data_IF_484559804888
#
_entry.id   IF_484559804888
#
_cell.length_a   1.000
_cell.length_b   1.000
_cell.length_c   1.000
_cell.angle_alpha   90.00
_cell.angle_beta   90.00
_cell.angle_gamma   90.00
#
_symmetry.space_group_name_H-M   'P 1'
#
loop_
_entity.id
_entity.type
_entity.pdbx_description
1 polymer ?
#
# COMPACT_ATOMS: atom_id res chain seq x y z
N UNK A 1 3.42 6.21 20.88
CA UNK A 1 4.17 5.51 19.70
C UNK A 1 4.54 6.54 18.77
N UNK A 2 5.65 6.79 18.19
CA UNK A 2 6.10 7.59 16.73
C UNK A 2 5.89 6.22 16.04
N UNK A 3 4.78 7.03 15.40
CA UNK A 3 4.75 6.03 14.04
C UNK A 3 5.27 6.82 12.63
N UNK A 4 5.91 6.47 11.66
CA UNK A 4 6.93 7.18 10.10
C UNK A 4 6.22 8.67 9.95
N UNK A 5 6.33 9.73 9.50
CA UNK A 5 5.50 10.86 8.79
C UNK A 5 6.27 11.34 7.87
N UNK A 6 7.49 10.59 7.66
CA UNK A 6 7.90 10.65 6.15
C UNK A 6 8.66 9.02 5.53
N UNK A 7 9.41 9.63 4.52
CA UNK A 7 9.89 8.63 3.92
C UNK A 7 11.26 8.20 4.51
N UNK A 8 11.97 9.17 5.56
CA UNK A 8 13.04 9.01 6.32
C UNK A 8 12.58 8.09 7.76
N UNK A 9 11.97 8.67 7.99
CA UNK A 9 11.35 7.48 9.07
C UNK A 9 10.67 6.37 8.91
N UNK A 10 10.19 6.32 7.69
CA UNK A 10 9.92 5.19 7.20
C UNK A 10 10.57 4.07 6.87
N UNK A 11 11.53 4.50 6.26
CA UNK A 11 13.25 3.46 6.08
C UNK A 11 14.00 3.52 7.09
N UNK A 12 13.53 4.00 8.03
CA UNK A 12 14.50 3.88 9.49
C UNK A 12 13.42 2.57 10.53
N UNK A 13 12.22 2.50 9.96
CA UNK A 13 11.05 1.66 10.56
C UNK A 13 11.17 0.48 9.91
N UNK A 14 11.57 0.75 8.65
CA UNK A 14 11.60 -0.61 8.12
C UNK A 14 13.21 -1.48 8.59
N UNK A 15 14.27 -0.23 8.46
CA UNK A 15 15.62 -1.05 8.89
C UNK A 15 15.67 -1.67 10.19
N UNK A 16 14.29 -1.34 11.20
CA UNK A 16 14.69 -1.57 12.54
C UNK A 16 14.00 -3.04 12.31
N UNK A 17 12.97 -2.94 11.62
CA UNK A 17 12.35 -4.71 11.42
C UNK A 17 12.88 -5.44 10.84
N UNK A 18 13.72 -5.36 10.08
CA UNK A 18 14.51 -5.91 9.13
C UNK A 18 15.78 -6.80 10.15
N UNK A 19 16.16 -5.79 11.22
CA UNK A 19 16.80 -5.95 12.76
C UNK A 19 16.25 -7.17 13.10
N UNK A 20 15.10 -6.80 13.61
CA UNK A 20 14.45 -7.84 13.91
C UNK A 20 13.81 -9.05 13.67
N UNK A 21 13.88 -9.12 12.65
CA UNK A 21 13.52 -10.17 11.83
C UNK A 21 15.20 -11.30 11.52
N UNK A 22 16.06 -10.49 11.29
CA UNK A 22 17.21 -11.66 10.99
C UNK A 22 18.18 -10.90 12.46
N UNK A 23 17.88 -11.08 13.62
CA UNK A 23 18.62 -11.16 14.88
C UNK A 23 19.71 -11.87 14.74
N UNK A 24 19.85 -12.80 14.55
CA UNK A 24 21.11 -13.68 14.28
C UNK A 24 22.15 -12.83 13.30
N UNK A 25 22.02 -12.09 12.69
CA UNK A 25 22.33 -11.39 12.11
C UNK A 25 23.13 -10.31 12.49
N UNK A 26 24.89 -9.27 12.40
CA UNK A 26 24.71 -8.52 12.56
C UNK A 26 24.49 -7.20 11.80
N UNK A 27 23.73 -6.10 12.77
CA UNK A 27 23.50 -4.95 12.00
C UNK A 27 24.38 -4.93 11.23
N UNK A 28 25.49 -4.44 11.23
CA UNK A 28 26.48 -3.62 9.84
C UNK A 28 26.24 -4.79 8.98
N UNK A 29 25.82 -6.14 8.51
CA UNK A 29 25.97 -6.96 7.51
C UNK A 29 24.10 -6.93 6.95
N UNK A 30 23.45 -5.93 7.97
CA UNK A 30 22.26 -5.86 7.37
C UNK A 30 21.85 -4.57 6.50
N UNK A 31 21.63 -5.02 5.10
CA UNK A 31 21.20 -4.08 4.64
C UNK A 31 20.29 -2.97 4.28
N UNK A 32 20.69 -1.33 4.20
CA UNK A 32 19.92 -0.36 4.39
C UNK A 32 18.30 -0.22 3.73
N UNK A 33 17.77 -0.31 4.35
CA UNK A 33 16.22 0.28 3.75
C UNK A 33 16.48 1.49 2.77
N UNK A 34 16.24 1.72 1.97
CA UNK A 34 16.14 2.97 0.77
C UNK A 34 14.59 2.80 0.02
N UNK A 35 14.12 2.95 0.74
CA UNK A 35 12.26 2.81 -0.27
C UNK A 35 12.27 4.43 -0.58
N UNK A 36 11.29 4.74 -1.79
CA UNK A 36 11.06 5.99 -2.97
C UNK A 36 9.55 5.65 -2.84
N UNK A 37 9.15 6.85 -3.58
CA UNK A 37 7.49 7.26 -3.36
C UNK A 37 7.51 7.67 -5.19
N UNK A 38 8.51 7.69 -5.91
CA UNK A 38 8.50 8.68 -7.35
C UNK A 38 7.16 8.02 -8.23
N UNK A 39 7.37 6.74 -8.09
CA UNK A 39 6.99 5.42 -8.84
C UNK A 39 5.12 5.06 -8.53
N UNK A 40 4.95 4.68 -9.27
CA UNK A 40 3.40 4.13 -8.21
C UNK A 40 3.49 2.76 -7.78
N UNK A 41 4.78 1.49 -8.27
CA UNK A 41 5.51 0.42 -8.31
C UNK A 41 6.12 0.89 -6.56
N UNK A 42 6.74 2.52 -6.53
CA UNK A 42 7.67 2.66 -5.31
C UNK A 42 6.72 2.80 -4.15
N UNK A 43 5.73 3.96 -4.47
CA UNK A 43 4.93 4.21 -3.86
C UNK A 43 3.82 2.73 -2.89
N UNK A 44 3.57 1.98 -3.72
CA UNK A 44 2.85 0.79 -3.36
C UNK A 44 4.08 -0.20 -2.54
N UNK A 45 5.04 -0.22 -2.29
CA UNK A 45 5.64 -0.64 -1.57
C UNK A 45 6.64 0.19 -0.20
N UNK A 46 6.13 1.49 -0.57
CA UNK A 46 6.15 1.89 0.74
C UNK A 46 5.06 2.41 1.66
N UNK A 47 4.16 1.78 0.92
CA UNK A 47 2.79 1.81 1.64
C UNK A 47 1.98 0.52 2.50
N UNK A 48 2.91 -0.80 1.67
CA UNK A 48 2.73 -2.11 1.72
C UNK A 48 4.11 -2.51 3.59
N UNK A 49 4.93 -1.95 3.08
CA UNK A 49 5.33 -1.76 4.40
C UNK A 49 5.17 -0.59 5.24
N UNK A 50 4.47 0.43 4.98
CA UNK A 50 3.96 0.70 6.08
C UNK A 50 3.08 0.28 7.17
N UNK A 51 2.07 -0.38 6.36
CA UNK A 51 1.20 -1.46 7.15
C UNK A 51 1.85 -2.26 8.14
N UNK A 52 2.70 -2.99 7.35
CA UNK A 52 4.10 -3.60 8.25
C UNK A 52 4.79 -3.24 9.62
N UNK A 53 4.76 -2.19 9.46
CA UNK A 53 5.18 -1.04 10.47
C UNK A 53 4.56 -0.78 11.25
N UNK A 54 2.81 -0.65 11.23
CA UNK A 54 1.89 -0.24 11.95
C UNK A 54 0.99 -1.35 12.65
N UNK A 55 1.85 -2.68 12.35
CA UNK A 55 1.51 -3.53 12.85
C UNK A 55 0.21 -4.01 12.40
N UNK A 56 0.00 -3.75 11.53
CA UNK A 56 -1.19 -4.60 10.04
C UNK A 56 -0.58 -5.61 9.12
N UNK A 57 -1.34 -5.56 7.92
CA UNK A 57 -0.96 -6.23 7.16
C UNK A 57 -1.78 -5.71 5.47
N UNK A 58 -1.04 -5.61 4.83
CA UNK A 58 -1.31 -5.39 3.42
C UNK A 58 -1.02 -6.02 2.20
N UNK A 59 -1.73 -6.32 1.02
CA UNK A 59 -1.61 -6.56 0.01
C UNK A 59 -1.49 -6.04 -1.55
N UNK A 60 -0.89 -6.65 -2.44
CA UNK A 60 -1.20 -5.67 -3.88
C UNK A 60 -1.97 -6.49 -4.43
N UNK A 61 -3.04 -5.87 -5.00
CA UNK A 61 -4.18 -6.55 -6.12
C UNK A 61 -4.09 -5.93 -7.54
N UNK A 62 -4.03 -7.71 -8.00
CA UNK A 62 -3.52 -7.34 -9.51
C UNK A 62 -4.74 -7.50 -10.13
N UNK A 63 -5.30 -6.71 -10.80
CA UNK A 63 -6.20 -6.73 -11.68
C UNK A 63 -5.51 -6.85 -13.03
N UNK A 64 -4.56 -7.24 -13.47
CA UNK A 64 -4.20 -7.52 -14.97
C UNK A 64 -5.00 -8.97 -15.39
N UNK A 65 -5.28 -8.89 -17.02
CA UNK A 65 -5.50 -10.15 -16.91
C UNK A 65 -4.28 -10.81 -17.57
N UNK A 66 -4.74 -12.12 -18.12
CA UNK A 66 -3.70 -13.25 -18.10
C UNK A 66 -3.91 -13.46 -19.59
N UNK A 67 -2.97 -13.48 -20.20
CA UNK A 67 -2.67 -14.09 -21.57
C UNK A 67 -2.71 -15.56 -21.69
N UNK A 68 -3.59 -15.65 -22.75
CA UNK A 68 -4.00 -16.92 -22.74
C UNK A 68 -3.43 -17.19 -24.28
N UNK A 69 -2.41 -18.37 -24.34
CA UNK A 69 -1.52 -18.54 -25.38
C UNK A 69 -2.62 -19.61 -26.38
N UNK A 70 -3.04 -20.24 -25.82
CA UNK A 70 -4.32 -21.15 -26.48
C UNK A 70 -5.14 -20.78 -27.51
N UNK A 71 -5.77 -19.63 -26.91
CA UNK A 71 -6.70 -18.43 -27.37
C UNK A 71 -6.20 -17.08 -28.32
N UNK A 72 -4.77 -17.14 -27.89
CA UNK A 72 -3.95 -15.74 -28.87
C UNK A 72 -4.91 -14.47 -28.39
N UNK A 73 -5.17 -14.71 -27.00
CA UNK A 73 -6.43 -13.29 -26.32
C UNK A 73 -5.70 -13.11 -24.55
N UNK A 74 -6.26 -11.88 -23.93
CA UNK A 74 -6.18 -11.93 -22.64
C UNK A 74 -7.46 -11.72 -22.50
N UNK A 75 -7.05 -12.82 -21.20
CA UNK A 75 -8.29 -13.12 -20.63
C UNK A 75 -8.85 -11.93 -19.51
N UNK A 76 -10.04 -11.45 -19.37
CA UNK A 76 -10.33 -10.63 -17.93
C UNK A 76 -9.73 -11.39 -16.56
N UNK A 77 -8.98 -10.23 -15.97
CA UNK A 77 -9.52 -10.83 -14.57
C UNK A 77 -10.51 -10.77 -13.94
N UNK A 78 -10.99 -12.30 -13.06
CA UNK A 78 -11.92 -12.22 -12.26
C UNK A 78 -12.48 -11.23 -11.33
N UNK A 79 -11.84 -10.20 -11.07
CA UNK A 79 -11.47 -9.42 -10.53
C UNK A 79 -12.72 -7.77 -11.00
N UNK A 80 -13.68 -6.99 -9.73
CA UNK A 80 -14.67 -5.76 -10.14
C UNK A 80 -13.73 -5.23 -10.45
N UNK A 81 -14.19 -3.93 -11.72
CA UNK A 81 -13.33 -2.91 -11.78
C UNK A 81 -13.34 -1.74 -10.90
N UNK A 82 -12.15 -1.27 -10.69
CA UNK A 82 -12.62 -0.46 -9.54
C UNK A 82 -11.78 -0.72 -8.25
N UNK A 83 -11.53 -1.94 -7.72
CA UNK A 83 -10.91 -2.24 -6.75
C UNK A 83 -9.64 -1.63 -6.68
N UNK A 84 -9.48 -1.57 -5.22
CA UNK A 84 -8.38 -0.76 -5.13
C UNK A 84 -6.96 -1.05 -5.12
N UNK A 85 -5.67 -0.70 -5.16
CA UNK A 85 -4.60 -1.28 -5.93
C UNK A 85 -3.49 -2.52 -4.70
N UNK A 86 -3.98 -1.54 -3.34
CA UNK A 86 -3.88 -2.56 -2.25
C UNK A 86 -4.99 -2.44 -1.45
N UNK A 87 -5.27 -3.87 -0.40
CA UNK A 87 -5.91 -3.36 0.42
C UNK A 87 -4.91 -4.06 1.50
N UNK A 88 -5.61 -3.70 2.52
CA UNK A 88 -5.05 -4.07 4.51
C UNK A 88 -6.01 -3.68 5.50
N UNK A 89 -5.18 -4.02 6.46
CA UNK A 89 -5.82 -4.32 7.55
C UNK A 89 -5.09 -3.94 8.72
N UNK A 90 -5.85 -2.99 9.60
CA UNK A 90 -4.90 -2.70 10.76
C UNK A 90 -5.83 -2.24 12.29
N UNK A 91 -5.72 -3.09 13.13
CA UNK A 91 -6.27 -3.44 14.07
C UNK A 91 -8.12 -3.32 14.31
N UNK A 92 -8.17 -4.53 12.94
CA UNK A 92 -9.29 -4.75 12.52
C UNK A 92 -10.37 -3.73 11.59
N UNK A 93 -9.55 -3.11 10.68
CA UNK A 93 -10.16 -2.24 9.96
C UNK A 93 -9.77 -2.35 8.50
N UNK A 94 -10.36 -2.28 7.88
CA UNK A 94 -9.87 -2.54 6.59
C UNK A 94 -9.65 -1.36 5.48
N UNK A 95 -9.11 -1.31 5.05
CA UNK A 95 -8.38 0.02 4.38
C UNK A 95 -8.46 -0.23 2.43
N UNK A 96 -8.79 0.38 2.22
CA UNK A 96 -8.60 0.20 0.34
C UNK A 96 -7.95 1.40 0.04
N UNK A 97 -6.90 1.45 -0.55
CA UNK A 97 -5.37 2.37 -0.88
C UNK A 97 -5.50 2.34 -2.72
N UNK A 98 -5.79 3.68 -3.12
CA UNK A 98 -5.72 3.63 -4.61
C UNK A 98 -4.48 4.50 -4.88
N UNK A 99 -3.31 3.91 -5.27
CA UNK A 99 -1.95 4.91 -5.91
C UNK A 99 -2.21 5.65 -7.16
N UNK A 100 -2.20 6.97 -7.03
CA UNK A 100 -2.42 7.70 -8.56
C UNK A 100 -1.33 8.57 -8.34
N UNK A 101 -0.13 8.73 -8.45
CA UNK A 101 1.05 9.36 -8.73
C UNK A 101 1.01 10.45 -10.51
N UNK A 102 1.00 11.55 -10.14
CA UNK A 102 1.32 12.58 -10.76
C UNK A 102 -0.30 13.13 -11.32
N UNK A 103 -0.80 13.00 -12.52
CA UNK A 103 -2.01 13.71 -13.16
C UNK A 103 -3.11 12.61 -13.31
N UNK A 104 -2.88 11.73 -12.21
CA UNK A 104 -3.58 10.74 -12.94
C UNK A 104 -4.86 10.77 -11.87
N UNK A 105 -5.99 10.13 -12.10
CA UNK A 105 -7.20 10.79 -11.72
C UNK A 105 -8.21 9.10 -11.45
N UNK A 106 -8.96 9.72 -10.40
CA UNK A 106 -10.08 8.36 -9.70
C UNK A 106 -10.96 8.44 -10.99
N UNK A 107 -11.16 6.90 -11.24
CA UNK A 107 -11.86 6.39 -12.18
C UNK A 107 -13.41 6.32 -11.69
N UNK A 108 -14.48 6.56 -12.79
CA UNK A 108 -16.11 6.69 -12.26
C UNK A 108 -15.98 4.98 -11.19
N UNK A 109 -15.70 3.93 -12.10
CA UNK A 109 -15.52 2.49 -11.09
C UNK A 109 -14.99 2.58 -9.79
N UNK A 110 -14.13 3.54 -9.89
CA UNK A 110 -13.06 3.42 -8.15
C UNK A 110 -14.24 4.26 -7.34
N UNK A 111 -14.57 4.97 -7.97
CA UNK A 111 -16.06 6.11 -7.13
C UNK A 111 -16.53 4.94 -6.68
N UNK A 112 -17.53 4.25 -7.32
CA UNK A 112 -18.61 3.26 -6.66
C UNK A 112 -17.74 2.65 -6.01
N UNK A 113 -16.78 1.41 -6.07
CA UNK A 113 -15.92 1.06 -4.79
C UNK A 113 -15.62 2.04 -3.90
N UNK A 114 -14.84 3.42 -3.84
CA UNK A 114 -15.31 3.95 -2.72
C UNK A 114 -16.04 3.97 -1.85
N UNK A 115 -17.72 4.48 -2.30
CA UNK A 115 -18.53 4.33 -1.06
C UNK A 115 -18.99 3.22 -0.84
N UNK A 116 -19.16 2.35 -1.76
CA UNK A 116 -19.35 0.68 -1.23
C UNK A 116 -18.14 0.72 0.40
N UNK A 117 -16.47 0.86 -0.09
CA UNK A 117 -15.78 0.58 1.41
C UNK A 117 -16.32 1.48 2.48
N UNK A 118 -16.84 2.90 2.32
CA UNK A 118 -16.79 3.40 3.28
C UNK A 118 -17.93 3.03 4.26
N UNK A 119 -19.36 2.93 3.00
CA UNK A 119 -20.59 2.29 3.64
C UNK A 119 -20.17 1.43 4.24
N UNK A 120 -19.56 0.10 3.81
CA UNK A 120 -19.30 -1.28 5.07
C UNK A 120 -18.69 -0.96 5.71
N UNK A 121 -18.01 0.25 6.28
CA UNK A 121 -17.29 0.37 7.47
C UNK A 121 -15.67 0.63 7.61
N UNK A 122 -15.43 0.34 6.05
CA UNK A 122 -13.90 0.58 5.81
C UNK A 122 -13.30 2.10 5.56
N UNK A 123 -12.13 2.21 5.25
CA UNK A 123 -11.54 3.30 5.02
C UNK A 123 -10.63 3.36 3.30
N UNK A 124 -11.41 4.02 2.32
CA UNK A 124 -10.80 4.21 0.72
C UNK A 124 -9.79 5.50 1.01
N UNK A 125 -9.01 5.40 0.23
CA UNK A 125 -7.67 6.33 0.39
C UNK A 125 -6.94 6.32 -1.16
N UNK A 126 -6.67 7.68 -1.61
CA UNK A 126 -6.02 7.71 -2.65
C UNK A 126 -5.04 8.51 -2.04
N UNK A 127 -3.82 7.63 -2.58
CA UNK A 127 -2.32 7.80 -2.12
C UNK A 127 -1.33 8.36 -3.37
N UNK A 128 -1.09 9.60 -3.25
CA UNK A 128 -0.21 10.38 -4.25
C UNK A 128 1.32 10.04 -4.11
N UNK A 129 1.67 10.32 -2.35
CA UNK A 129 2.61 10.56 -2.37
C UNK A 129 3.11 9.77 -0.50
N UNK A 130 3.99 9.44 -0.14
CA UNK A 130 4.04 8.50 1.30
C UNK A 130 3.72 10.09 2.35
N UNK A 131 4.23 10.88 2.17
CA UNK A 131 4.28 11.83 3.49
C UNK A 131 2.77 11.97 3.48
N UNK A 132 2.43 12.58 2.41
CA UNK A 132 0.10 12.58 3.13
C UNK A 132 -0.15 11.36 3.11
N UNK A 133 0.26 10.34 2.56
CA UNK A 133 -0.67 9.10 3.47
C UNK A 133 0.02 8.94 4.34
N UNK A 134 1.46 8.82 5.07
CA UNK A 134 1.10 9.17 6.35
C UNK A 134 0.83 10.34 7.37
N UNK A 135 0.39 11.26 7.25
CA UNK A 135 -0.34 12.16 7.83
C UNK A 135 -1.52 11.79 7.77
N UNK A 136 -2.22 11.23 6.81
CA UNK A 136 -4.01 10.63 6.95
C UNK A 136 -3.53 9.54 7.73
N UNK A 137 -2.96 8.22 7.65
CA UNK A 137 -2.63 7.41 8.65
C UNK A 137 -2.58 7.30 10.18
N UNK A 138 -1.66 8.51 10.07
CA UNK A 138 -1.36 9.37 11.71
C UNK A 138 -2.78 9.68 12.02
N UNK A 139 -3.64 10.63 11.47
CA UNK A 139 -4.72 10.75 11.64
C UNK A 139 -5.73 10.23 11.94
N UNK A 140 -5.83 8.90 11.55
CA UNK A 140 -6.77 8.30 11.55
C UNK A 140 -6.64 7.25 13.32
N UNK A 141 -5.61 6.97 13.52
CA UNK A 141 -5.07 6.47 14.62
C UNK A 141 -4.63 7.18 15.75
N UNK A 142 -5.10 8.48 15.83
CA UNK A 142 -4.90 9.95 16.83
C UNK A 142 -5.74 9.76 17.97
#
# INVERSE_FOLDING_TARGET
MNLPRDLKELNAFAFELNCGKYSSVPEFAIPKTNLKDKTSNELTKCIIKDFEVRGGIAYRINTMGIYDEKRGKWRKSGMRKGIPDIIGIIDGTFFGIEVKIGRDKQSADQRVIELEINEAGGIYYIAKNYKDYAEFMNAVFS
#
